data_IF_138568441640
#
_entry.id   IF_138568441640
#
_cell.length_a   1.000
_cell.length_b   1.000
_cell.length_c   1.000
_cell.angle_alpha   90.00
_cell.angle_beta   90.00
_cell.angle_gamma   90.00
#
_symmetry.space_group_name_H-M   'P 1'
#
loop_
_entity.id
_entity.type
_entity.pdbx_description
1 polymer ?
#
# COMPACT_ATOMS: atom_id res chain seq x y z
N UNK A 1 12.41 -12.57 26.27
CA UNK A 1 11.69 -11.13 25.87
C UNK A 1 11.44 -11.13 24.32
N UNK A 2 10.46 -11.80 23.75
CA UNK A 2 9.80 -11.16 22.34
C UNK A 2 9.84 -9.47 22.28
N UNK A 3 10.53 -8.82 21.49
CA UNK A 3 10.05 -7.44 21.46
C UNK A 3 8.53 -7.34 20.56
N UNK A 4 7.07 -6.70 20.77
CA UNK A 4 6.42 -6.40 19.71
C UNK A 4 6.94 -5.75 18.76
N UNK A 5 6.74 -5.70 17.24
CA UNK A 5 7.22 -5.33 15.79
C UNK A 5 5.85 -4.15 15.99
N UNK A 6 4.75 -4.02 16.45
CA UNK A 6 3.84 -3.06 16.14
C UNK A 6 4.34 -1.54 16.43
N UNK A 7 4.40 -1.09 15.69
CA UNK A 7 4.36 0.27 15.51
C UNK A 7 2.49 1.07 14.87
N UNK A 8 2.97 2.18 15.91
CA UNK A 8 1.48 3.08 15.81
C UNK A 8 1.20 4.13 14.52
N UNK A 9 0.45 3.99 13.81
CA UNK A 9 0.46 5.10 12.18
C UNK A 9 0.02 6.16 12.88
N UNK A 10 0.71 6.77 11.90
CA UNK A 10 0.41 8.32 11.68
C UNK A 10 -1.27 8.51 12.02
N UNK A 11 -1.66 9.75 13.07
CA UNK A 11 -3.02 10.12 12.96
C UNK A 11 -3.71 10.22 11.88
N UNK A 12 -2.96 10.71 10.83
CA UNK A 12 -3.75 11.76 9.58
C UNK A 12 -3.46 10.25 8.71
N UNK A 13 -3.02 9.35 9.14
CA UNK A 13 -3.68 7.91 8.51
C UNK A 13 -4.27 7.44 9.19
N UNK A 14 -4.79 6.86 9.99
CA UNK A 14 -5.31 6.75 11.21
C UNK A 14 -6.80 6.84 10.33
N UNK A 15 -7.18 7.99 10.80
CA UNK A 15 -8.32 9.10 10.39
C UNK A 15 -8.83 8.68 9.15
N UNK A 16 -8.09 8.25 8.08
CA UNK A 16 -8.29 7.61 6.54
C UNK A 16 -9.25 6.21 6.39
N UNK A 17 -8.80 5.54 7.84
CA UNK A 17 -9.93 4.35 8.12
C UNK A 17 -9.34 3.56 6.81
N UNK A 18 -8.27 3.15 6.36
CA UNK A 18 -7.93 2.71 5.08
C UNK A 18 -7.04 1.38 5.09
N UNK A 19 -6.73 1.78 6.33
CA UNK A 19 -5.24 0.32 6.93
C UNK A 19 -6.00 0.07 8.10
N UNK A 20 -5.95 -1.67 7.92
CA UNK A 20 -5.76 -2.39 8.86
C UNK A 20 -4.25 -2.77 9.91
N UNK A 21 -4.54 -1.73 11.21
CA UNK A 21 -3.32 -1.93 11.46
C UNK A 21 -3.21 -3.11 13.05
N UNK A 22 -3.11 -4.44 13.03
CA UNK A 22 -3.20 -5.34 13.98
C UNK A 22 -2.07 -5.29 14.77
N UNK A 23 -2.35 -5.11 16.56
CA UNK A 23 -1.99 -5.22 17.12
C UNK A 23 -1.32 -6.47 17.77
N UNK A 24 -0.09 -6.96 17.08
CA UNK A 24 0.56 -8.24 17.42
C UNK A 24 1.68 -8.08 18.75
N UNK A 25 2.28 -8.71 19.36
CA UNK A 25 3.09 -8.69 20.71
C UNK A 25 4.00 -9.79 19.90
N UNK A 26 4.61 -10.13 19.14
CA UNK A 26 5.32 -10.83 18.08
C UNK A 26 6.33 -9.97 17.27
N UNK A 27 6.92 -10.86 16.22
CA UNK A 27 7.64 -10.12 14.77
C UNK A 27 7.17 -10.39 13.59
N UNK A 28 5.97 -10.92 13.90
CA UNK A 28 5.36 -12.00 12.78
C UNK A 28 4.03 -10.99 11.94
N UNK A 29 4.71 -9.46 11.98
CA UNK A 29 3.52 -8.24 11.59
C UNK A 29 2.76 -8.38 10.34
N UNK A 30 3.90 -9.47 9.14
CA UNK A 30 3.56 -9.56 7.92
C UNK A 30 2.50 -10.67 7.65
N UNK A 31 2.88 -11.55 8.97
CA UNK A 31 1.87 -12.30 8.63
C UNK A 31 0.59 -11.81 8.99
N UNK A 32 0.08 -11.35 10.49
CA UNK A 32 -1.17 -10.63 10.44
C UNK A 32 -1.30 -9.75 9.49
N UNK A 33 -0.61 -9.15 9.11
CA UNK A 33 -1.25 -8.01 7.70
C UNK A 33 -1.85 -8.81 7.03
N UNK A 34 -1.38 -10.14 6.29
CA UNK A 34 -2.10 -10.70 5.09
C UNK A 34 -3.23 -11.58 5.74
N UNK A 35 -3.21 -12.53 6.53
CA UNK A 35 -4.27 -12.15 7.76
C UNK A 35 -5.92 -11.67 7.82
N UNK A 36 -5.55 -10.29 8.20
CA UNK A 36 -6.04 -8.70 8.68
C UNK A 36 -7.30 -9.35 7.24
N UNK A 37 -6.75 -9.66 6.11
CA UNK A 37 -8.13 -9.56 5.12
C UNK A 37 -8.87 -10.11 5.10
N UNK A 38 -9.09 -11.49 5.95
CA UNK A 38 -10.29 -12.07 6.34
C UNK A 38 -10.78 -11.76 7.63
N UNK A 39 -9.98 -11.23 8.64
CA UNK A 39 -10.45 -10.86 9.80
C UNK A 39 -11.90 -9.77 9.92
N UNK A 40 -13.37 -9.80 10.29
CA UNK A 40 -14.33 -9.45 10.55
C UNK A 40 -14.84 -8.55 11.98
N UNK A 41 -15.59 -7.92 11.78
CA UNK A 41 -16.09 -7.34 13.05
C UNK A 41 -15.01 -6.61 13.90
N UNK A 42 -15.00 -6.29 15.00
CA UNK A 42 -14.84 -5.11 15.60
C UNK A 42 -13.34 -5.19 15.89
N UNK A 43 -12.96 -6.15 16.46
CA UNK A 43 -11.62 -6.69 17.03
C UNK A 43 -10.66 -6.78 15.93
N UNK A 44 -10.83 -6.56 14.46
CA UNK A 44 -10.24 -6.68 13.37
C UNK A 44 -8.36 -6.14 13.63
N UNK A 45 -8.46 -5.16 14.64
CA UNK A 45 -7.01 -4.30 15.14
C UNK A 45 -6.73 -5.08 16.16
N UNK A 46 -6.45 -5.88 16.75
CA UNK A 46 -6.05 -6.50 17.79
C UNK A 46 -5.64 -8.65 17.35
N UNK A 47 -4.73 -9.10 17.21
CA UNK A 47 -4.20 -9.94 17.15
C UNK A 47 -5.38 -11.35 18.42
N UNK A 48 -5.39 -12.02 17.73
CA UNK A 48 -6.07 -13.05 18.91
C UNK A 48 -6.61 -14.39 18.02
N UNK A 49 -7.82 -14.43 18.70
CA UNK A 49 -8.40 -15.96 17.76
C UNK A 49 -8.73 -16.21 16.53
N UNK A 50 -9.41 -15.25 16.25
CA UNK A 50 -9.70 -14.19 15.28
C UNK A 50 -9.01 -14.24 14.07
N UNK A 51 -7.65 -14.23 14.35
CA UNK A 51 -6.71 -14.42 13.46
C UNK A 51 -6.04 -16.12 12.83
N UNK A 52 -6.30 -16.84 14.37
CA UNK A 52 -5.48 -17.81 14.39
C UNK A 52 -6.22 -18.73 13.56
N UNK A 53 -7.55 -19.04 13.80
CA UNK A 53 -8.24 -19.29 12.56
C UNK A 53 -8.07 -19.42 10.74
N UNK A 54 -6.92 -18.54 10.87
CA UNK A 54 -6.93 -18.26 8.94
C UNK A 54 -5.22 -18.20 9.04
N UNK A 55 -4.77 -18.94 9.74
CA UNK A 55 -3.43 -19.04 9.66
C UNK A 55 -3.12 -20.54 8.37
N UNK A 56 -3.71 -21.68 8.58
CA UNK A 56 -3.28 -22.65 7.37
C UNK A 56 -4.24 -21.60 6.06
N UNK A 57 -4.56 -20.58 5.74
CA UNK A 57 -5.07 -20.38 4.23
C UNK A 57 -4.15 -19.88 3.39
N UNK A 58 -2.61 -19.74 4.54
CA UNK A 58 -1.56 -19.71 3.37
C UNK A 58 -0.37 -19.95 3.96
N UNK A 59 0.68 -20.30 2.99
CA UNK A 59 2.18 -20.90 3.00
C UNK A 59 3.09 -19.94 3.55
N UNK A 60 3.48 -19.58 4.99
CA UNK A 60 4.63 -19.25 5.26
C UNK A 60 6.05 -19.44 5.67
N UNK A 61 5.91 -20.87 5.07
CA UNK A 61 7.00 -21.73 5.08
C UNK A 61 8.45 -20.93 4.64
N UNK A 62 9.44 -20.89 5.08
CA UNK A 62 10.93 -20.40 4.13
C UNK A 62 10.95 -18.73 4.46
N UNK A 63 9.69 -18.13 5.72
CA UNK A 63 9.77 -16.69 5.35
C UNK A 63 10.47 -16.12 6.86
N UNK A 64 11.24 -15.49 7.02
CA UNK A 64 11.99 -14.71 8.19
C UNK A 64 10.67 -13.79 8.99
N UNK A 65 10.85 -13.76 10.10
CA UNK A 65 10.79 -12.48 10.67
C UNK A 65 11.81 -11.86 11.79
N UNK A 66 11.90 -10.44 11.45
CA UNK A 66 10.59 -9.66 10.83
C UNK A 66 11.22 -9.93 9.28
N UNK A 67 9.77 -10.36 8.01
CA UNK A 67 10.15 -10.19 6.67
C UNK A 67 10.57 -9.23 5.91
N UNK A 68 11.73 -9.19 5.51
CA UNK A 68 12.80 -8.78 4.70
C UNK A 68 11.60 -8.29 3.57
N UNK A 69 11.75 -7.40 3.06
CA UNK A 69 11.03 -7.39 1.55
C UNK A 69 11.00 -8.08 0.38
N UNK A 70 12.37 -8.90 0.25
CA UNK A 70 12.86 -9.86 -0.90
C UNK A 70 11.92 -11.19 -0.33
N UNK A 71 11.53 -11.38 1.29
CA UNK A 71 11.12 -13.15 1.38
C UNK A 71 9.77 -12.60 1.01
N UNK A 72 9.05 -11.52 0.75
CA UNK A 72 7.67 -11.49 0.22
C UNK A 72 7.46 -11.90 -1.13
N UNK A 73 8.64 -12.18 -2.11
CA UNK A 73 8.91 -12.85 -2.82
C UNK A 73 8.85 -14.69 -3.04
N UNK A 74 9.34 -15.24 -1.63
CA UNK A 74 9.25 -16.13 -1.33
C UNK A 74 7.75 -16.50 -0.71
N UNK A 75 7.26 -15.34 -0.48
CA UNK A 75 5.70 -15.86 -0.24
C UNK A 75 4.71 -16.25 -0.94
N UNK A 76 4.80 -15.47 -2.43
CA UNK A 76 3.70 -14.88 -3.41
C UNK A 76 4.50 -16.48 -4.37
N UNK A 77 5.47 -16.77 -4.08
CA UNK A 77 6.06 -18.19 -4.53
C UNK A 77 5.64 -19.27 -4.04
N UNK A 78 5.34 -19.15 -2.72
CA UNK A 78 4.53 -20.42 -1.58
C UNK A 78 3.05 -20.44 -2.52
N UNK A 79 2.70 -19.39 -2.63
CA UNK A 79 0.80 -19.38 -2.48
C UNK A 79 1.11 -18.63 -4.17
N UNK A 80 0.85 -19.78 -5.41
CA UNK A 80 0.75 -19.20 -6.47
C UNK A 80 -0.40 -18.52 -6.78
N UNK A 81 -1.34 -18.35 -6.60
CA UNK A 81 -2.42 -17.38 -6.83
C UNK A 81 -2.74 -15.96 -6.04
N UNK A 82 -1.65 -15.87 -5.27
CA UNK A 82 -0.72 -14.43 -4.49
C UNK A 82 -0.31 -13.74 -4.74
N UNK A 83 -0.48 -12.08 -4.70
CA UNK A 83 0.56 -11.22 -5.35
C UNK A 83 0.50 -10.18 -4.43
N UNK A 84 1.11 -9.55 -3.88
CA UNK A 84 1.53 -8.83 -2.99
C UNK A 84 1.95 -7.15 -3.66
N UNK A 85 1.42 -5.71 -3.28
CA UNK A 85 2.27 -4.75 -3.45
C UNK A 85 2.23 -4.21 -2.02
N UNK A 86 3.68 -3.52 -1.86
CA UNK A 86 3.96 -3.08 -0.61
C UNK A 86 3.97 -1.22 -0.61
N UNK A 87 3.60 -0.42 -0.08
CA UNK A 87 4.00 0.68 0.14
C UNK A 87 4.48 1.31 1.28
N UNK A 88 5.44 2.07 1.24
CA UNK A 88 5.63 3.09 2.46
C UNK A 88 5.36 4.33 2.82
N UNK A 89 5.81 5.03 4.26
CA UNK A 89 5.26 6.44 4.16
C UNK A 89 6.60 7.63 4.33
N UNK A 90 6.31 8.68 3.52
CA UNK A 90 7.11 9.60 3.95
C UNK A 90 6.97 10.33 4.82
N UNK A 91 6.99 10.78 5.50
CA UNK A 91 6.78 11.88 6.21
C UNK A 91 7.59 13.10 5.16
N UNK A 92 6.65 14.47 5.73
CA UNK A 92 6.50 15.73 4.98
C UNK A 92 6.75 16.67 6.28
N UNK A 93 7.74 17.44 7.02
CA UNK A 93 7.39 17.97 7.66
C UNK A 93 6.48 19.66 7.19
N UNK A 94 5.52 20.23 7.49
CA UNK A 94 4.72 21.76 7.05
C UNK A 94 4.66 22.42 8.37
N UNK A 95 4.64 24.08 7.85
CA UNK A 95 4.16 25.07 9.22
C UNK A 95 3.10 24.31 10.18
N UNK A 96 2.17 23.43 9.87
CA UNK A 96 1.02 22.91 9.96
C UNK A 96 0.97 21.78 10.96
N UNK A 97 2.52 21.16 10.99
CA UNK A 97 2.74 20.14 11.30
C UNK A 97 3.07 18.88 10.09
N UNK A 98 3.10 17.59 10.56
CA UNK A 98 3.75 16.61 9.68
C UNK A 98 2.30 15.99 8.78
N UNK A 99 2.79 15.76 7.42
CA UNK A 99 2.36 15.47 6.49
C UNK A 99 2.73 14.08 6.18
N UNK A 100 1.95 13.27 5.51
CA UNK A 100 2.50 11.61 5.51
C UNK A 100 2.21 11.39 3.94
N UNK A 101 3.02 11.27 2.96
CA UNK A 101 3.06 10.84 1.78
C UNK A 101 2.76 9.28 1.17
N UNK A 102 1.84 8.81 1.10
CA UNK A 102 2.56 7.04 0.48
C UNK A 102 3.50 6.93 -0.77
N UNK A 103 4.07 6.38 -0.80
CA UNK A 103 5.41 6.12 -2.11
C UNK A 103 5.19 4.18 -1.96
N UNK A 104 5.71 4.17 -3.02
CA UNK A 104 6.14 2.55 -3.96
C UNK A 104 6.99 1.82 -3.64
N UNK A 105 7.57 0.95 -2.36
CA UNK A 105 8.59 0.17 -2.19
C UNK A 105 8.41 -1.21 -3.12
N UNK A 106 7.29 -1.82 -3.61
CA UNK A 106 6.87 -3.14 -4.33
C UNK A 106 5.85 -3.19 -4.90
N UNK A 107 5.88 -3.17 -6.35
CA UNK A 107 4.66 -3.24 -6.76
C UNK A 107 4.56 -4.52 -8.11
N UNK A 108 3.38 -5.00 -8.25
CA UNK A 108 3.24 -6.20 -9.04
C UNK A 108 2.98 -5.56 -10.56
N UNK A 109 3.39 -6.27 -11.80
CA UNK A 109 2.62 -5.83 -12.99
C UNK A 109 1.17 -6.12 -13.03
N UNK A 110 1.14 -7.19 -12.82
CA UNK A 110 -0.37 -7.83 -12.61
C UNK A 110 -0.88 -8.39 -11.38
N UNK A 111 -2.00 -8.18 -10.78
CA UNK A 111 -2.86 -8.34 -9.77
C UNK A 111 -3.28 -9.70 -9.71
N UNK A 112 -2.85 -10.99 -8.95
CA UNK A 112 -3.64 -12.01 -8.81
C UNK A 112 -4.77 -11.90 -8.02
N UNK A 113 -5.58 -13.11 -8.17
CA UNK A 113 -6.83 -13.31 -7.38
C UNK A 113 -7.18 -12.69 -5.94
N UNK A 114 -5.85 -13.76 -5.23
CA UNK A 114 -5.22 -13.49 -4.50
C UNK A 114 -4.48 -12.20 -3.52
N UNK A 115 -4.97 -10.98 -4.01
CA UNK A 115 -3.86 -9.70 -4.44
C UNK A 115 -4.28 -9.14 -2.70
N UNK A 116 -3.16 -8.40 -2.32
CA UNK A 116 -3.02 -7.44 -1.10
C UNK A 116 -2.20 -6.42 -1.38
N UNK A 117 -2.37 -5.62 -0.97
CA UNK A 117 -1.73 -4.03 -0.63
C UNK A 117 -1.41 -3.66 0.88
N UNK A 118 -0.14 -3.80 1.08
CA UNK A 118 0.34 -3.51 2.40
C UNK A 118 0.93 -2.66 2.63
N UNK A 119 1.05 -1.54 3.85
CA UNK A 119 1.87 -0.41 4.37
C UNK A 119 2.63 -1.27 5.54
N UNK A 120 4.07 -0.70 4.84
CA UNK A 120 5.32 -0.37 6.08
C UNK A 120 5.54 0.48 6.43
N UNK A 121 5.39 0.66 8.16
CA UNK A 121 5.86 1.75 8.89
C UNK A 121 7.22 1.20 9.31
N UNK A 122 8.19 2.72 9.84
CA UNK A 122 9.25 2.15 10.25
C UNK A 122 9.64 3.59 11.45
N UNK A 123 10.28 2.82 12.20
CA UNK A 123 10.28 3.81 13.07
C UNK A 123 11.58 3.13 13.85
N UNK A 124 12.41 3.91 14.87
CA UNK A 124 13.68 3.29 15.37
C UNK A 124 14.70 2.18 14.82
N UNK A 125 14.70 2.09 13.22
CA UNK A 125 15.06 1.14 13.15
C UNK A 125 14.53 -0.27 12.83
N UNK A 126 13.11 -0.37 13.69
CA UNK A 126 12.02 -1.37 13.24
C UNK A 126 11.20 -0.87 12.36
N UNK A 127 10.34 -2.03 11.88
CA UNK A 127 9.59 -1.81 10.48
C UNK A 127 8.31 -2.83 11.01
N UNK A 128 7.46 -2.06 10.45
CA UNK A 128 5.94 -2.87 10.89
C UNK A 128 4.73 -3.24 9.80
N UNK A 129 4.32 -4.24 9.12
CA UNK A 129 3.51 -4.23 8.50
C UNK A 129 2.02 -4.09 8.48
N UNK A 130 1.24 -3.39 7.87
CA UNK A 130 -0.21 -3.15 8.36
C UNK A 130 -1.05 -3.58 6.81
N UNK A 131 -1.98 -4.10 6.70
CA UNK A 131 -3.21 -4.38 5.44
C UNK A 131 -3.60 -2.86 5.33
N UNK A 132 -3.71 -2.53 4.13
CA UNK A 132 -4.25 -1.71 3.38
C UNK A 132 -5.83 -2.32 3.03
N UNK A 133 -6.84 -2.29 3.61
CA UNK A 133 -8.09 -2.31 3.27
C UNK A 133 -8.76 -1.43 2.34
N UNK A 134 -8.67 -0.40 1.99
CA UNK A 134 -9.05 0.59 1.26
C UNK A 134 -8.07 1.81 0.43
N UNK A 135 -6.99 0.93 -0.75
CA UNK A 135 -6.28 2.03 -1.20
C UNK A 135 -6.58 3.12 -1.48
N UNK A 136 -7.86 3.12 -2.31
CA UNK A 136 -8.17 4.61 -2.59
C UNK A 136 -8.02 5.68 -1.65
N UNK A 137 -8.87 5.46 -0.41
CA UNK A 137 -9.09 6.25 0.61
C UNK A 137 -7.57 6.83 1.51
N UNK A 138 -6.61 5.72 1.53
CA UNK A 138 -5.06 5.74 1.19
C UNK A 138 -4.17 7.07 0.90
N UNK A 139 -4.75 7.02 -0.71
CA UNK A 139 -3.76 7.78 -1.49
C UNK A 139 -4.33 9.09 -1.92
N UNK A 140 -6.01 9.13 -1.60
CA UNK A 140 -6.67 10.61 -2.50
C UNK A 140 -6.70 11.89 -2.34
N UNK A 141 -6.02 12.06 -1.06
CA UNK A 141 -5.71 13.32 -0.48
C UNK A 141 -4.11 13.76 -0.96
N UNK A 142 -3.48 12.78 -1.61
CA UNK A 142 -1.99 13.33 -2.23
C UNK A 142 -2.51 13.64 -3.66
N UNK A 143 -3.66 13.41 -3.92
CA UNK A 143 -3.88 13.43 -5.91
C UNK A 143 -4.90 14.45 -6.19
N UNK A 144 -5.66 14.38 -5.64
CA UNK A 144 -7.38 15.54 -5.58
C UNK A 144 -7.37 16.23 -4.33
N UNK A 145 -8.16 17.20 -4.48
CA UNK A 145 -9.30 17.64 -3.50
C UNK A 145 -10.76 17.24 -3.92
N UNK A 146 -10.80 16.70 -5.05
CA UNK A 146 -12.18 16.16 -5.76
C UNK A 146 -12.77 15.74 -4.68
N UNK A 147 -14.17 15.85 -4.38
CA UNK A 147 -15.49 14.96 -3.83
C UNK A 147 -15.81 13.62 -4.73
N UNK A 148 -15.85 13.73 -6.15
CA UNK A 148 -16.48 12.45 -6.75
C UNK A 148 -15.31 11.10 -6.44
N UNK A 149 -16.21 10.22 -7.42
CA UNK A 149 -15.47 8.44 -7.68
C UNK A 149 -14.57 8.87 -7.93
N UNK A 150 -13.31 8.14 -7.56
CA UNK A 150 -12.04 8.27 -8.73
C UNK A 150 -11.37 6.70 -8.53
N UNK A 151 -11.02 6.44 -9.49
CA UNK A 151 -10.18 4.93 -9.33
C UNK A 151 -8.74 5.17 -9.61
N UNK A 152 -7.65 4.98 -8.82
CA UNK A 152 -6.18 4.85 -8.98
C UNK A 152 -5.49 3.65 -9.66
N UNK A 153 -4.73 3.97 -10.40
CA UNK A 153 -3.70 2.85 -10.72
C UNK A 153 -2.90 3.20 -9.76
N UNK A 154 -2.84 1.62 -9.48
CA UNK A 154 -1.77 1.33 -7.93
C UNK A 154 -0.11 1.26 -7.96
N UNK A 155 0.08 1.65 -9.72
CA UNK A 155 1.90 1.59 -10.05
C UNK A 155 2.15 2.98 -9.89
N UNK A 156 1.30 3.77 -10.52
CA UNK A 156 1.95 5.66 -10.84
C UNK A 156 0.54 6.03 -10.18
N UNK A 157 -0.08 6.14 -9.33
CA UNK A 157 -1.47 6.60 -8.53
C UNK A 157 -1.92 7.84 -9.17
N UNK A 158 -1.78 7.80 -10.53
CA UNK A 158 -2.78 8.61 -11.95
C UNK A 158 -4.41 8.02 -11.15
N UNK A 159 -5.02 8.70 -11.27
CA UNK A 159 -6.75 9.12 -11.28
C UNK A 159 -7.51 9.00 -12.40
N UNK A 160 -8.65 8.36 -12.22
CA UNK A 160 -9.07 7.70 -13.15
C UNK A 160 -11.04 8.23 -12.59
N UNK A 161 -11.43 9.55 -13.45
CA UNK A 161 -12.85 9.67 -12.47
C UNK A 161 -13.92 9.61 -13.82
N UNK A 162 -15.19 9.51 -13.75
CA UNK A 162 -16.34 9.49 -14.30
C UNK A 162 -16.46 10.30 -15.53
N UNK A 163 -15.64 11.44 -15.18
CA UNK A 163 -15.33 12.46 -16.72
C UNK A 163 -14.23 11.83 -17.89
N UNK A 164 -15.23 11.37 -18.70
CA UNK A 164 -14.37 11.13 -19.92
C UNK A 164 -13.05 11.72 -20.48
N UNK A 165 -11.71 11.28 -20.33
CA UNK A 165 -10.70 11.32 -21.03
C UNK A 165 -10.26 10.31 -22.32
N UNK A 166 -10.05 11.39 -23.33
CA UNK A 166 -9.44 10.80 -24.34
C UNK A 166 -10.88 9.55 -24.73
N UNK A 167 -12.17 9.61 -24.75
CA UNK A 167 -13.50 8.89 -24.54
C UNK A 167 -13.54 7.76 -23.91
N UNK A 168 -12.47 7.47 -23.03
CA UNK A 168 -13.06 6.53 -21.87
C UNK A 168 -12.77 7.19 -20.46
N UNK A 169 -13.51 6.44 -19.99
CA UNK A 169 -13.53 6.72 -17.94
C UNK A 169 -13.76 5.88 -16.82
N UNK A 170 -13.40 6.14 -16.05
CA UNK A 170 -13.66 5.32 -15.11
C UNK A 170 -13.10 3.86 -15.16
N UNK A 171 -12.97 2.89 -14.85
CA UNK A 171 -12.45 2.00 -14.65
C UNK A 171 -12.06 0.89 -16.64
N UNK A 172 -12.59 1.57 -17.69
CA UNK A 172 -12.02 1.45 -18.67
C UNK A 172 -10.63 1.98 -19.36
N UNK A 173 -10.61 3.69 -18.73
CA UNK A 173 -10.06 4.17 -19.04
C UNK A 173 -8.45 3.87 -18.28
N UNK A 174 -8.87 3.07 -16.65
CA UNK A 174 -7.66 2.59 -16.19
C UNK A 174 -6.88 1.86 -16.62
N UNK A 175 -8.10 0.71 -17.38
CA UNK A 175 -8.07 -0.71 -17.97
C UNK A 175 -6.91 -0.31 -19.29
N UNK A 176 -7.26 0.52 -20.12
CA UNK A 176 -6.11 1.33 -21.38
C UNK A 176 -4.79 1.74 -20.57
N UNK A 177 -5.03 2.67 -19.42
CA UNK A 177 -3.82 2.87 -19.14
C UNK A 177 -3.11 1.85 -18.35
N UNK A 178 -3.64 0.88 -17.63
CA UNK A 178 -2.58 -0.44 -17.57
C UNK A 178 -1.55 -1.15 -18.59
N UNK A 179 -2.22 -0.91 -19.71
CA UNK A 179 -1.93 -1.18 -21.06
C UNK A 179 -0.22 -0.68 -21.41
N UNK A 180 0.27 0.52 -21.15
CA UNK A 180 1.32 1.22 -21.34
C UNK A 180 1.71 1.55 -19.86
N UNK A 181 1.25 1.37 -19.23
CA UNK A 181 1.74 1.52 -17.52
C UNK A 181 2.95 0.68 -16.93
N UNK A 182 2.60 -0.96 -17.51
CA UNK A 182 2.76 -1.73 -17.00
C UNK A 182 4.38 -1.84 -17.58
N UNK A 183 4.85 -1.29 -18.83
CA UNK A 183 6.12 -1.30 -19.37
C UNK A 183 6.78 -0.38 -18.86
N UNK A 184 6.79 0.77 -18.19
CA UNK A 184 7.62 1.43 -17.45
C UNK A 184 7.83 1.32 -16.14
N UNK A 185 9.14 1.71 -15.51
CA UNK A 185 9.14 1.36 -14.39
C UNK A 185 8.38 2.21 -13.64
N UNK A 186 7.30 1.93 -12.48
CA UNK A 186 6.81 2.84 -11.81
C UNK A 186 7.19 3.94 -10.88
N UNK A 187 6.54 5.15 -11.82
CA UNK A 187 7.47 6.43 -11.57
C UNK A 187 6.02 7.09 -10.80
N UNK A 188 6.42 8.36 -9.65
CA UNK A 188 6.12 9.14 -9.28
C UNK A 188 6.56 10.09 -9.25
N UNK A 189 5.79 11.20 -10.37
CA UNK A 189 6.44 12.50 -10.79
C UNK A 189 5.88 13.32 -9.67
N UNK A 190 7.44 14.13 -9.47
CA UNK A 190 7.34 15.04 -8.39
C UNK A 190 7.03 16.78 -9.09
N UNK A 191 6.04 17.10 -9.16
CA UNK A 191 5.63 18.31 -9.67
C UNK A 191 7.14 19.24 -9.26
N UNK A 192 7.82 20.08 -10.50
CA UNK A 192 8.39 21.34 -10.21
C UNK A 192 8.04 21.94 -9.02
N UNK A 193 8.99 22.73 -8.22
CA UNK A 193 8.29 23.96 -7.59
C UNK A 193 7.58 24.86 -8.08
N UNK A 194 6.65 25.42 -7.32
CA UNK A 194 6.26 27.06 -8.35
C UNK A 194 7.14 27.77 -8.97
N UNK A 195 7.02 28.05 -9.95
CA UNK A 195 8.04 29.02 -10.61
C UNK A 195 9.69 28.44 -11.15
N UNK A 196 9.69 26.81 -11.19
CA UNK A 196 10.47 26.56 -11.24
C UNK A 196 10.49 26.52 -13.16
N UNK A 197 11.25 26.52 -13.61
CA UNK A 197 11.48 26.22 -15.72
C UNK A 197 12.48 24.93 -15.51
N UNK A 198 11.77 24.36 -16.45
CA UNK A 198 12.44 22.92 -16.81
C UNK A 198 12.83 23.61 -18.40
N UNK A 199 14.22 23.76 -18.49
CA UNK A 199 15.21 23.83 -19.94
C UNK A 199 15.47 22.39 -20.58
N UNK A 200 14.60 22.25 -21.58
CA UNK A 200 15.55 21.24 -22.22
C UNK A 200 16.60 21.66 -23.64
N UNK A 201 17.38 21.27 -23.72
CA UNK A 201 18.48 21.44 -24.94
C UNK A 201 18.42 20.06 -25.91
N UNK A 202 17.81 21.06 -26.48
CA UNK A 202 18.41 20.16 -28.00
C UNK A 202 19.56 20.00 -28.64
N UNK A 203 20.11 18.50 -28.38
CA UNK A 203 21.37 18.39 -29.43
C UNK A 203 20.66 18.07 -31.10
#
# INVERSE_FOLDING_TARGET
MGGSSFIQLPLSIQNKRAVINPKNIDEECFKWAILAKHVTGINRYRVGSNYTEHENKYNFSGITFPTPLSDIKKFEKNNSNVSVNVYGLREQKKIKGSVYTVFLLKVVNEEKTGHFDLLIVTKEGKSHCAYISTFFRLVRSQKTAHNGEVIFCKRCFTAFDNRPRMKLSGQAALDQHKLICGEHKPIIPKMPALGSMLKFEAR
#
